data_IF_205876300769
#
_entry.id   IF_205876300769
#
_cell.length_a   1.000
_cell.length_b   1.000
_cell.length_c   1.000
_cell.angle_alpha   90.00
_cell.angle_beta   90.00
_cell.angle_gamma   90.00
#
_symmetry.space_group_name_H-M   'P 1'
#
loop_
_entity.id
_entity.type
_entity.pdbx_description
1 polymer ?
#
# COMPACT_ATOMS: atom_id res chain seq x y z
N UNK A 1 -7.68 -14.42 12.02
CA UNK A 1 -7.61 -13.05 11.82
C UNK A 1 -6.13 -12.82 11.16
N UNK A 2 -6.46 -11.32 10.19
CA UNK A 2 -5.33 -11.17 9.65
C UNK A 2 -4.87 -10.00 10.45
N UNK A 3 -3.56 -9.28 10.27
CA UNK A 3 -2.85 -8.15 11.45
C UNK A 3 -1.91 -7.20 11.07
N UNK A 4 -2.83 -5.89 11.45
CA UNK A 4 -2.18 -4.53 10.55
C UNK A 4 -1.39 -4.42 11.23
N UNK A 5 -0.55 -4.49 10.34
CA UNK A 5 1.64 -3.55 10.72
C UNK A 5 1.47 -2.18 10.75
N UNK A 6 1.71 -1.18 11.15
CA UNK A 6 1.86 0.08 10.70
C UNK A 6 3.25 0.41 10.79
N UNK A 7 3.80 0.85 9.66
CA UNK A 7 5.71 1.42 9.35
C UNK A 7 5.33 2.71 9.70
N UNK A 8 5.96 3.34 10.38
CA UNK A 8 6.01 4.90 11.08
C UNK A 8 7.22 5.42 10.43
N UNK A 9 7.46 6.12 9.65
CA UNK A 9 8.87 7.07 9.60
C UNK A 9 8.28 8.71 9.53
N UNK A 10 9.60 9.27 10.42
CA UNK A 10 9.46 10.44 10.56
C UNK A 10 10.80 11.24 9.83
N UNK A 11 11.87 11.27 10.37
CA UNK A 11 12.83 11.99 10.20
C UNK A 11 13.66 11.37 9.43
N UNK A 12 13.22 9.66 9.11
CA UNK A 12 14.14 9.04 8.29
C UNK A 12 13.49 8.27 7.49
N UNK A 13 14.35 7.78 6.28
CA UNK A 13 13.52 6.82 5.12
C UNK A 13 13.22 5.44 5.93
N UNK A 14 11.89 5.13 6.03
CA UNK A 14 11.71 3.67 6.68
C UNK A 14 11.30 2.97 5.20
N UNK A 15 11.46 2.59 4.10
CA UNK A 15 11.63 1.97 3.11
C UNK A 15 11.90 0.68 3.28
N UNK A 16 13.52 0.57 3.92
CA UNK A 16 14.04 -0.54 4.26
C UNK A 16 13.38 -1.53 4.84
N UNK A 17 12.35 -0.82 5.97
CA UNK A 17 11.35 -2.04 6.74
C UNK A 17 10.29 -2.58 5.34
N UNK A 18 10.24 -2.03 4.59
CA UNK A 18 9.02 -2.28 3.43
C UNK A 18 9.89 -3.81 2.55
N UNK A 19 11.04 -3.12 2.71
CA UNK A 19 12.32 -4.32 1.33
C UNK A 19 12.42 -5.27 2.55
N UNK A 20 12.46 -5.19 3.72
CA UNK A 20 12.54 -6.60 4.39
C UNK A 20 11.26 -6.82 4.52
N UNK A 21 10.01 -6.71 4.99
CA UNK A 21 8.76 -7.82 5.02
C UNK A 21 8.92 -8.03 3.46
N UNK A 22 8.49 -7.38 2.60
CA UNK A 22 9.12 -8.18 1.04
C UNK A 22 9.14 -9.60 0.86
N UNK A 23 10.69 -8.88 0.73
CA UNK A 23 11.49 -10.25 1.36
C UNK A 23 11.46 -11.69 2.18
N UNK A 24 11.14 -11.46 3.39
CA UNK A 24 10.91 -12.18 4.36
C UNK A 24 9.32 -12.89 3.87
N UNK A 25 8.72 -12.17 3.49
CA UNK A 25 7.38 -12.88 2.95
C UNK A 25 7.06 -13.84 1.71
N UNK A 26 8.38 -13.19 1.25
CA UNK A 26 8.44 -13.92 -0.60
C UNK A 26 9.49 -15.37 -0.43
N UNK A 27 9.97 -15.01 0.83
CA UNK A 27 11.20 -16.25 0.87
C UNK A 27 10.38 -17.51 1.77
N UNK A 28 9.40 -17.12 2.58
CA UNK A 28 8.55 -17.93 2.97
C UNK A 28 7.70 -18.52 2.27
N UNK A 29 7.61 -18.24 1.05
CA UNK A 29 6.62 -19.14 -0.35
C UNK A 29 5.01 -18.44 0.59
N UNK A 30 5.11 -17.22 1.09
CA UNK A 30 3.72 -16.45 0.75
C UNK A 30 3.80 -15.89 -0.49
N UNK A 31 1.94 -16.00 -0.52
CA UNK A 31 1.57 -14.86 -1.69
C UNK A 31 1.43 -13.28 -1.08
N UNK A 32 1.93 -12.33 -1.95
CA UNK A 32 2.38 -10.99 -1.62
C UNK A 32 1.70 -9.98 -2.56
N UNK A 33 0.63 -9.40 -2.11
CA UNK A 33 0.35 -8.23 -3.05
C UNK A 33 0.97 -6.95 -2.57
N UNK A 34 2.22 -6.71 -3.45
CA UNK A 34 3.04 -5.19 -3.55
C UNK A 34 2.46 -4.07 -3.60
N UNK A 35 1.47 -3.28 -3.34
CA UNK A 35 1.37 -1.87 -3.67
C UNK A 35 2.20 -0.50 -3.58
N UNK A 36 3.04 -0.23 -4.42
CA UNK A 36 3.90 0.63 -4.86
C UNK A 36 3.12 1.93 -5.33
N UNK A 37 3.04 3.51 -4.65
CA UNK A 37 2.51 4.38 -4.97
C UNK A 37 4.08 5.03 -5.74
N UNK A 38 5.32 5.17 -5.34
CA UNK A 38 5.95 5.99 -5.50
C UNK A 38 7.27 5.79 -6.69
N UNK A 39 7.66 4.39 -6.16
CA UNK A 39 9.02 3.68 -6.43
C UNK A 39 8.39 2.50 -7.98
N UNK A 40 9.24 2.23 -8.90
CA UNK A 40 8.63 1.59 -9.78
C UNK A 40 9.08 0.20 -9.90
N UNK A 41 8.72 -1.05 -10.08
CA UNK A 41 8.40 -2.09 -9.86
C UNK A 41 10.58 -2.84 -9.97
N UNK A 42 11.17 -2.28 -11.01
CA UNK A 42 12.61 -1.81 -11.47
C UNK A 42 13.20 -1.71 -10.28
N UNK A 43 13.13 -0.63 -9.85
CA UNK A 43 13.69 -0.60 -8.11
C UNK A 43 13.72 -1.42 -6.97
N UNK A 44 12.20 -1.66 -7.02
CA UNK A 44 12.29 -2.73 -5.97
C UNK A 44 12.81 -3.74 -6.42
N UNK A 45 12.73 -4.91 -7.55
CA UNK A 45 13.33 -5.69 -8.03
C UNK A 45 14.99 -5.50 -7.64
N UNK A 46 15.55 -4.45 -8.16
CA UNK A 46 16.87 -4.20 -7.90
C UNK A 46 17.52 -4.32 -6.31
N UNK A 47 16.57 -3.71 -5.54
CA UNK A 47 17.03 -4.27 -4.36
C UNK A 47 16.47 -5.46 -3.44
N UNK A 48 15.27 -6.01 -3.65
CA UNK A 48 15.14 -7.58 -3.38
C UNK A 48 15.99 -8.18 -3.91
N UNK A 49 16.61 -8.11 -5.16
CA UNK A 49 18.34 -9.07 -5.58
C UNK A 49 18.75 -9.01 -4.38
N UNK A 50 19.55 -7.98 -4.14
CA UNK A 50 20.11 -7.75 -2.98
C UNK A 50 20.52 -8.85 -2.04
N UNK A 51 18.55 -8.38 -1.68
CA UNK A 51 18.23 -9.35 -0.36
C UNK A 51 18.06 -10.61 -0.52
N UNK A 52 18.49 -11.29 -2.14
CA UNK A 52 18.51 -12.65 -1.71
C UNK A 52 17.25 -13.22 -2.80
N UNK A 53 16.03 -11.91 -3.32
CA UNK A 53 14.97 -12.51 -3.53
C UNK A 53 14.67 -11.97 -4.86
N UNK A 54 14.07 -12.66 -5.88
CA UNK A 54 14.26 -12.31 -7.31
C UNK A 54 12.29 -12.21 -7.67
N UNK A 55 12.55 -10.66 -7.66
CA UNK A 55 10.76 -10.46 -7.68
C UNK A 55 10.26 -10.88 -9.05
N UNK A 56 10.96 -10.79 -10.30
CA UNK A 56 10.53 -11.13 -11.67
C UNK A 56 9.84 -12.54 -11.50
N UNK A 57 10.84 -13.34 -11.07
CA UNK A 57 10.47 -14.59 -10.98
C UNK A 57 9.11 -15.39 -10.11
N UNK A 58 9.07 -14.13 -9.10
CA UNK A 58 7.87 -14.63 -7.96
C UNK A 58 6.89 -14.28 -8.58
N UNK A 59 6.76 -13.15 -9.38
CA UNK A 59 5.74 -12.59 -10.91
C UNK A 59 5.49 -13.60 -11.56
N UNK A 60 6.54 -14.23 -11.73
CA UNK A 60 5.90 -15.11 -12.77
C UNK A 60 5.40 -16.18 -12.37
N UNK A 61 5.78 -17.05 -11.30
CA UNK A 61 5.05 -18.17 -10.37
C UNK A 61 3.76 -17.79 -9.53
N UNK A 62 3.22 -16.52 -9.98
CA UNK A 62 1.96 -16.04 -9.24
C UNK A 62 2.30 -16.00 -7.70
N UNK A 63 3.31 -15.86 -7.51
CA UNK A 63 3.48 -15.70 -5.99
C UNK A 63 3.50 -14.42 -5.46
N UNK A 64 3.74 -13.04 -6.60
CA UNK A 64 3.70 -11.96 -6.09
C UNK A 64 2.81 -11.24 -7.65
N UNK A 65 1.97 -10.09 -6.89
CA UNK A 65 1.34 -9.59 -7.24
C UNK A 65 1.71 -8.01 -7.46
N UNK A 66 2.27 -7.27 -8.18
CA UNK A 66 2.71 -5.84 -8.11
C UNK A 66 1.47 -5.30 -9.03
N UNK A 67 1.32 -3.94 -8.36
CA UNK A 67 0.52 -3.08 -8.31
C UNK A 67 1.17 -1.45 -8.35
N UNK A 68 1.24 -0.57 -9.57
CA UNK A 68 1.84 0.54 -8.96
C UNK A 68 0.81 1.69 -9.30
N UNK A 69 0.95 2.39 -8.47
CA UNK A 69 -0.77 3.09 -7.80
C UNK A 69 -0.87 4.38 -8.60
N UNK A 70 0.14 4.91 -9.06
CA UNK A 70 0.03 6.21 -9.52
C UNK A 70 -1.08 6.63 -10.71
N UNK A 71 -1.07 5.59 -11.91
CA UNK A 71 -1.60 5.78 -13.30
C UNK A 71 -3.14 5.39 -13.14
N UNK A 72 -3.27 4.34 -12.72
CA UNK A 72 -4.87 3.57 -12.75
C UNK A 72 -5.60 2.94 -11.87
N UNK A 73 -5.21 3.51 -10.22
CA UNK A 73 -5.86 3.90 -9.58
C UNK A 73 -6.82 5.24 -9.35
N UNK A 74 -6.38 5.91 -9.64
CA UNK A 74 -6.70 7.19 -9.23
C UNK A 74 -7.65 7.70 -10.58
N UNK A 75 -7.59 7.52 -12.16
CA UNK A 75 -8.97 7.77 -12.44
C UNK A 75 -9.83 6.81 -12.32
N UNK A 76 -9.76 5.69 -11.52
CA UNK A 76 -11.26 4.88 -10.79
C UNK A 76 -11.68 5.92 -9.93
N UNK A 77 -10.86 6.14 -9.07
CA UNK A 77 -10.74 6.88 -7.52
C UNK A 77 -11.09 7.91 -7.92
N UNK A 78 -10.94 8.77 -9.06
CA UNK A 78 -11.42 10.32 -9.11
C UNK A 78 -11.30 10.62 -10.49
N UNK A 79 -12.00 9.27 -11.46
CA UNK A 79 -12.14 10.34 -12.46
C UNK A 79 -13.49 11.11 -12.57
N UNK A 80 -13.61 11.77 -13.32
CA UNK A 80 -14.61 12.93 -13.64
C UNK A 80 -15.61 11.98 -13.96
N UNK A 81 -16.92 12.82 -12.85
CA UNK A 81 -18.21 13.05 -13.27
C UNK A 81 -18.33 13.88 -15.01
N UNK A 82 -18.14 13.18 -15.94
CA UNK A 82 -18.72 12.98 -17.36
C UNK A 82 -20.48 12.81 -17.26
N UNK A 83 -21.08 14.12 -17.74
CA UNK A 83 -22.50 14.34 -17.55
C UNK A 83 -22.99 13.21 -18.30
N UNK A 84 -24.10 12.48 -17.58
CA UNK A 84 -25.35 11.78 -17.51
C UNK A 84 -25.85 11.19 -19.02
N UNK A 85 -25.51 10.05 -19.35
CA UNK A 85 -26.48 9.57 -20.27
C UNK A 85 -27.12 8.39 -19.31
N UNK A 86 -28.44 8.18 -18.95
CA UNK A 86 -29.00 7.76 -18.73
C UNK A 86 -28.76 5.14 -18.60
N UNK A 87 -27.79 4.85 -17.21
CA UNK A 87 -28.51 3.71 -17.09
C UNK A 87 -28.22 3.35 -16.02
N UNK A 88 -29.01 2.31 -15.25
CA UNK A 88 -29.47 2.01 -14.03
C UNK A 88 -28.13 1.32 -13.17
N UNK A 89 -27.63 1.82 -12.00
CA UNK A 89 -27.21 1.35 -10.67
C UNK A 89 -25.70 0.98 -11.18
N UNK A 90 -25.03 1.81 -10.77
CA UNK A 90 -23.47 1.09 -10.40
C UNK A 90 -22.57 2.31 -10.07
N UNK A 91 -22.68 3.33 -8.49
CA UNK A 91 -21.41 4.00 -7.63
C UNK A 91 -20.06 3.18 -7.90
N UNK A 92 -18.98 4.06 -8.51
CA UNK A 92 -18.06 3.62 -8.54
C UNK A 92 -17.28 3.20 -7.88
N UNK A 93 -17.40 2.05 -7.34
CA UNK A 93 -16.29 1.76 -6.44
C UNK A 93 -15.21 1.47 -6.25
N UNK A 94 -14.37 2.24 -5.37
CA UNK A 94 -12.87 2.79 -5.30
C UNK A 94 -12.00 1.46 -5.89
N UNK A 95 -12.44 0.11 -6.23
CA UNK A 95 -11.45 -0.88 -6.33
C UNK A 95 -12.02 -1.51 -7.64
N UNK A 96 -12.82 -0.95 -8.62
CA UNK A 96 -13.25 -1.48 -9.56
C UNK A 96 -11.34 -1.81 -10.34
N UNK A 97 -10.19 -0.75 -10.14
CA UNK A 97 -9.02 -1.33 -10.52
C UNK A 97 -8.66 -2.46 -9.88
N UNK A 98 -8.83 -2.93 -8.62
CA UNK A 98 -8.59 -4.34 -7.97
C UNK A 98 -9.14 -5.58 -9.26
N UNK A 99 -10.29 -5.28 -9.02
CA UNK A 99 -11.25 -6.26 -10.47
C UNK A 99 -10.45 -6.17 -11.87
N UNK A 100 -9.99 -4.67 -11.92
CA UNK A 100 -9.11 -4.55 -13.28
C UNK A 100 -7.98 -4.97 -13.84
N UNK A 101 -7.23 -5.41 -12.42
CA UNK A 101 -6.11 -5.75 -12.40
C UNK A 101 -5.95 -7.03 -12.23
N UNK A 102 -6.97 -8.03 -12.37
CA UNK A 102 -6.85 -9.18 -12.20
C UNK A 102 -6.52 -10.01 -10.34
N UNK A 103 -6.11 -9.10 -9.52
CA UNK A 103 -5.87 -8.94 -8.17
C UNK A 103 -7.06 -10.05 -7.53
N UNK A 104 -8.31 -9.81 -7.77
CA UNK A 104 -9.77 -10.59 -7.51
C UNK A 104 -9.38 -11.93 -7.88
N UNK A 105 -8.80 -12.40 -9.52
CA UNK A 105 -8.75 -13.53 -9.91
C UNK A 105 -7.19 -14.50 -8.83
N UNK A 106 -6.31 -13.83 -8.89
CA UNK A 106 -5.27 -14.01 -8.25
C UNK A 106 -5.59 -14.43 -6.84
N UNK A 107 -5.97 -13.73 -6.14
CA UNK A 107 -6.47 -13.74 -4.60
C UNK A 107 -7.69 -14.78 -4.85
N UNK A 108 -8.83 -14.95 -5.51
CA UNK A 108 -9.57 -16.08 -5.51
C UNK A 108 -8.87 -17.83 -5.84
N UNK A 109 -8.20 -17.73 -6.49
CA UNK A 109 -7.36 -18.92 -6.98
C UNK A 109 -6.69 -19.69 -6.14
N UNK A 110 -6.91 -20.11 -4.43
CA UNK A 110 -5.96 -20.51 -3.76
C UNK A 110 -6.06 -21.04 -2.51
N UNK A 111 -7.16 -22.32 -2.07
CA UNK A 111 -7.42 -23.18 -1.65
C UNK A 111 -6.20 -23.33 -0.10
N UNK A 112 -5.76 -22.56 -0.01
CA UNK A 112 -4.44 -22.60 1.41
C UNK A 112 -4.37 -21.90 2.10
N UNK A 113 -4.22 -21.73 3.31
CA UNK A 113 -3.88 -20.54 4.56
C UNK A 113 -2.68 -19.66 4.24
N UNK A 114 -2.49 -19.57 3.01
CA UNK A 114 -1.70 -18.41 2.73
C UNK A 114 -2.38 -16.81 3.44
N UNK A 115 -0.75 -16.30 3.99
CA UNK A 115 -1.15 -15.22 4.96
C UNK A 115 -0.94 -13.76 3.75
N UNK A 116 -2.15 -13.63 3.08
CA UNK A 116 -2.05 -12.57 2.13
C UNK A 116 -1.27 -11.54 2.46
N UNK A 117 -0.26 -10.90 2.08
CA UNK A 117 0.27 -9.41 2.62
C UNK A 117 -0.11 -8.81 1.64
N UNK A 118 -0.48 -7.80 1.90
CA UNK A 118 -0.69 -6.31 1.38
C UNK A 118 0.54 -5.18 1.93
N UNK A 119 1.47 -5.02 1.07
CA UNK A 119 2.05 -4.07 1.44
C UNK A 119 2.26 -2.70 0.62
N UNK A 120 1.63 -1.51 1.26
CA UNK A 120 0.91 -0.47 0.85
C UNK A 120 2.41 0.29 1.33
N UNK A 121 3.56 1.06 0.09
CA UNK A 121 4.60 1.84 0.09
C UNK A 121 4.04 3.27 -0.17
N UNK A 122 4.34 4.03 0.95
CA UNK A 122 4.70 5.32 0.91
C UNK A 122 3.45 6.62 0.53
N UNK A 123 3.14 7.41 0.77
CA UNK A 123 2.49 8.89 0.22
C UNK A 123 1.21 8.83 -0.17
N UNK A 124 0.15 8.94 0.65
CA UNK A 124 -1.38 8.73 0.01
C UNK A 124 -1.11 10.14 -0.14
N UNK A 125 -0.24 11.00 -0.08
CA UNK A 125 -0.33 12.95 -0.46
C UNK A 125 0.46 12.55 -1.95
N UNK A 126 0.63 11.17 -2.17
CA UNK A 126 1.72 11.44 -3.91
C UNK A 126 0.31 10.96 -4.94
N UNK A 127 -1.06 10.68 -4.53
CA UNK A 127 -1.85 9.72 -4.85
C UNK A 127 -2.53 11.14 -6.32
N UNK A 128 -2.19 12.13 -6.14
CA UNK A 128 -3.19 13.45 -6.88
C UNK A 128 -2.16 13.90 -8.23
N UNK A 129 -2.31 13.97 -9.38
CA UNK A 129 -1.87 14.85 -9.95
C UNK A 129 -2.40 16.76 -9.92
N UNK A 130 -1.32 17.62 -9.88
CA UNK A 130 -1.46 19.08 -9.50
C UNK A 130 -1.96 19.30 -8.49
N UNK A 131 -1.24 18.60 -7.22
CA UNK A 131 -1.21 19.20 -6.27
C UNK A 131 -1.97 19.47 -5.42
N UNK A 132 -3.38 18.42 -5.31
CA UNK A 132 -3.86 18.25 -4.73
C UNK A 132 -3.54 17.39 -3.28
N UNK A 133 -4.23 17.75 -2.23
CA UNK A 133 -3.99 16.82 -1.21
C UNK A 133 -5.14 15.42 -0.95
N UNK A 134 -4.83 14.23 -0.64
CA UNK A 134 -6.00 13.56 -0.71
C UNK A 134 -6.62 13.91 0.68
N UNK A 135 -8.21 13.65 0.98
CA UNK A 135 -8.77 14.72 2.70
C UNK A 135 -8.14 12.69 3.39
N UNK A 136 -8.48 12.81 4.27
CA UNK A 136 -7.75 11.69 5.48
C UNK A 136 -8.92 10.91 5.54
N UNK A 137 -9.56 11.02 5.39
CA UNK A 137 -11.23 10.16 5.36
C UNK A 137 -11.33 9.39 4.17
N UNK A 138 -10.70 9.59 2.63
CA UNK A 138 -10.61 8.66 1.53
C UNK A 138 -9.66 7.72 1.86
N UNK A 139 -8.25 8.20 2.19
CA UNK A 139 -7.37 7.12 2.60
C UNK A 139 -8.24 6.10 3.73
N UNK A 140 -8.73 6.73 4.73
CA UNK A 140 -8.83 5.55 6.01
C UNK A 140 -9.77 4.50 5.19
N UNK A 141 -10.81 5.03 4.30
CA UNK A 141 -11.62 4.36 3.68
C UNK A 141 -11.29 3.36 2.37
N UNK A 142 -10.03 3.77 1.84
CA UNK A 142 -9.74 2.65 1.11
C UNK A 142 -8.58 1.83 2.00
N UNK A 143 -7.92 2.15 3.41
CA UNK A 143 -7.24 1.36 4.02
C UNK A 143 -8.26 -0.02 4.72
N UNK A 144 -9.04 0.47 5.05
CA UNK A 144 -10.28 0.05 5.57
C UNK A 144 -10.70 -1.41 4.38
N UNK A 145 -10.94 -0.92 3.64
CA UNK A 145 -11.76 -1.54 3.16
C UNK A 145 -10.56 -2.51 2.11
N UNK A 146 -9.39 -2.36 1.73
CA UNK A 146 -8.74 -3.50 1.47
C UNK A 146 -8.30 -4.19 3.13
N UNK A 147 -8.33 -3.46 3.96
CA UNK A 147 -7.99 -4.63 5.07
C UNK A 147 -9.26 -5.63 5.47
N UNK A 148 -10.84 -5.53 4.72
CA UNK A 148 -12.10 -6.10 4.91
C UNK A 148 -11.64 -7.24 3.66
N UNK A 149 -11.03 -6.86 2.36
CA UNK A 149 -10.89 -7.26 1.00
C UNK A 149 -9.78 -8.66 1.42
N UNK A 150 -8.72 -8.25 2.06
CA UNK A 150 -7.27 -9.01 2.29
C UNK A 150 -8.09 -9.71 3.51
N UNK A 151 -8.41 -11.23 3.41
CA UNK A 151 -8.26 -12.07 4.80
C UNK A 151 -6.86 -12.43 5.36
N UNK A 152 -6.10 -11.32 5.15
CA UNK A 152 -4.73 -11.80 5.18
C UNK A 152 -3.90 -10.49 6.17
N UNK A 153 -2.47 -10.67 6.48
CA UNK A 153 -1.90 -9.37 6.96
C UNK A 153 -1.54 -8.35 6.40
N UNK A 154 -1.79 -6.97 6.65
CA UNK A 154 -1.31 -5.88 6.06
C UNK A 154 -0.04 -5.03 6.60
N UNK A 155 0.81 -4.69 5.72
CA UNK A 155 1.68 -4.24 6.21
C UNK A 155 2.02 -2.76 5.32
N UNK A 156 1.36 -1.05 6.52
CA UNK A 156 1.49 -0.38 4.95
C UNK A 156 2.66 0.71 6.10
N UNK A 157 3.35 1.56 5.25
CA UNK A 157 4.21 2.33 5.88
C UNK A 157 3.72 3.73 5.09
N UNK A 158 3.74 4.52 6.23
CA UNK A 158 3.32 6.03 6.02
C UNK A 158 4.54 7.05 6.86
N UNK A 159 4.57 8.17 6.17
CA UNK A 159 5.60 9.31 6.82
C UNK A 159 4.48 10.51 7.38
N UNK A 160 5.21 10.87 8.71
CA UNK A 160 4.86 11.40 9.36
C UNK A 160 5.48 12.19 9.81
N UNK A 161 5.80 13.90 9.39
CA UNK A 161 6.43 14.81 9.66
C UNK A 161 6.12 15.65 10.60
N UNK A 162 6.55 15.78 11.85
CA UNK A 162 6.42 16.01 13.56
C UNK A 162 6.02 17.51 13.35
N UNK A 163 7.13 18.66 11.98
CA UNK A 163 7.34 19.57 12.21
C UNK A 163 6.54 20.02 10.95
N UNK A 164 5.42 19.53 10.50
CA UNK A 164 4.21 19.75 9.42
C UNK A 164 3.16 19.95 9.88
N UNK A 165 2.68 21.68 9.32
CA UNK A 165 1.27 22.24 9.53
C UNK A 165 0.30 21.35 9.19
N UNK A 166 0.37 19.84 8.39
CA UNK A 166 -0.68 19.33 7.59
C UNK A 166 -1.43 18.18 8.69
N UNK A 167 -2.97 18.97 9.15
CA UNK A 167 -3.87 18.24 9.95
C UNK A 167 -4.27 17.47 9.38
N UNK A 168 -3.96 17.30 8.06
CA UNK A 168 -4.81 15.61 7.20
C UNK A 168 -3.76 14.33 7.24
N UNK A 169 -2.89 14.77 6.90
CA UNK A 169 -1.74 13.99 7.47
C UNK A 169 -1.69 13.52 8.38
N UNK A 170 -2.22 14.74 9.92
CA UNK A 170 -2.03 14.32 10.93
C UNK A 170 -3.48 13.48 11.90
N UNK A 171 -4.27 13.08 11.29
CA UNK A 171 -5.33 12.12 11.05
C UNK A 171 -5.44 11.36 10.38
N UNK A 172 -4.82 11.36 9.41
CA UNK A 172 -4.48 10.02 8.76
C UNK A 172 -3.79 8.91 9.43
N UNK A 173 -3.03 9.47 9.62
CA UNK A 173 -1.75 8.81 10.43
C UNK A 173 -2.37 8.65 12.15
N UNK A 174 -2.83 9.42 12.79
CA UNK A 174 -3.57 9.35 13.82
C UNK A 174 -4.42 7.70 14.00
N UNK A 175 -5.29 8.17 13.02
CA UNK A 175 -6.39 6.94 12.50
C UNK A 175 -5.27 5.57 12.27
N UNK A 176 -4.93 5.49 11.40
CA UNK A 176 -4.19 4.09 11.34
C UNK A 176 -3.56 3.61 12.18
N UNK A 177 -2.36 4.53 13.18
CA UNK A 177 -2.28 3.86 14.55
C UNK A 177 -3.43 3.22 15.86
N UNK A 178 -4.24 3.97 15.30
CA UNK A 178 -5.91 4.05 16.28
C UNK A 178 -5.77 2.30 16.03
N UNK A 179 -6.09 2.19 14.30
CA UNK A 179 -6.50 0.72 13.94
C UNK A 179 -5.63 -0.49 13.86
N UNK A 180 -4.58 -0.06 14.36
CA UNK A 180 -3.13 -0.81 13.78
C UNK A 180 -2.49 -1.53 15.19
N UNK A 181 -2.55 -3.19 15.26
CA UNK A 181 -2.00 -3.99 15.75
C UNK A 181 -0.64 -3.91 16.27
N UNK A 182 0.16 -3.69 15.36
CA UNK A 182 1.55 -3.51 15.08
C UNK A 182 1.88 -2.11 14.73
N UNK A 183 2.99 -1.25 16.05
CA UNK A 183 3.71 0.18 15.18
C UNK A 183 4.33 -0.59 15.05
N UNK A 184 5.50 0.22 13.91
CA UNK A 184 6.85 0.28 14.08
C UNK A 184 7.12 1.50 13.49
N UNK A 185 8.38 2.30 14.40
CA UNK A 185 8.66 3.54 14.07
C UNK A 185 9.98 3.56 14.06
N UNK A 186 10.69 4.32 12.62
CA UNK A 186 11.85 4.40 12.03
C UNK A 186 11.94 5.97 12.52
N UNK A 187 12.90 6.33 13.30
CA UNK A 187 13.11 7.86 13.31
C UNK A 187 14.74 8.38 13.80
N UNK A 188 15.40 8.89 13.02
CA UNK A 188 16.58 9.68 13.24
C UNK A 188 16.97 10.00 14.96
N UNK A 189 17.79 9.82 15.44
CA UNK A 189 18.55 10.30 16.58
C UNK A 189 18.92 11.76 16.56
N UNK A 190 18.31 12.64 17.64
CA UNK A 190 18.86 13.76 17.31
C UNK A 190 19.76 14.33 17.45
N UNK A 191 20.95 13.93 17.75
CA UNK A 191 22.45 13.79 18.00
C UNK A 191 23.16 13.97 16.81
N UNK A 192 23.49 15.46 16.36
CA UNK A 192 24.31 15.92 15.44
C UNK A 192 25.68 14.76 15.87
N UNK A 193 25.68 13.42 15.28
CA UNK A 193 26.92 12.88 15.34
C UNK A 193 26.76 11.49 15.33
N UNK A 194 27.29 11.33 13.83
CA UNK A 194 28.09 9.95 13.72
C UNK A 194 29.56 10.17 13.70
#
# INVERSE_FOLDING_TARGET
>A
QGKFTLLRDTRTDGSFLVHHFLSFYLRAGCKVCFVALLQSFSHYNIVAQKLGVNLTAAKERGQLVFLEGLGSCLDVVFGEEEPEEEQEAKQPHPLQFLSHCGARSAWAGGGSECQNLLLFQRDLRALLPRGRVLPAAVCIKFVHYIYIFCQGNIVMLVHSDEDSEDKENELLVTSLCHHSDLILWADSIPSALC
#
